data_IF_933130909225
#
_entry.id   IF_933130909225
#
_cell.length_a   1.000
_cell.length_b   1.000
_cell.length_c   1.000
_cell.angle_alpha   90.00
_cell.angle_beta   90.00
_cell.angle_gamma   90.00
#
_symmetry.space_group_name_H-M   'P 1'
#
loop_
_entity.id
_entity.type
_entity.pdbx_description
1 polymer ?
#
# COMPACT_ATOMS: atom_id res chain seq x y z
N UNK A 1 -24.79 10.89 11.78
CA UNK A 1 -23.51 10.39 12.99
C UNK A 1 -24.20 8.54 12.76
N UNK A 2 -22.85 8.52 12.53
CA UNK A 2 -23.16 6.38 12.79
C UNK A 2 -21.98 6.10 13.90
N UNK A 3 -22.02 5.35 14.22
CA UNK A 3 -20.75 4.46 15.34
C UNK A 3 -20.89 3.00 15.12
N UNK A 4 -19.29 2.61 15.23
CA UNK A 4 -19.41 0.76 14.89
C UNK A 4 -19.54 0.44 16.34
N UNK A 5 -20.32 -0.38 16.42
CA UNK A 5 -20.42 -0.76 17.76
C UNK A 5 -19.27 -2.42 18.71
N UNK A 6 -18.24 -2.41 17.22
CA UNK A 6 -17.14 -3.04 17.56
C UNK A 6 -15.61 -2.02 18.52
N UNK A 7 -15.31 -1.27 17.42
CA UNK A 7 -14.41 -0.42 17.34
C UNK A 7 -14.53 1.48 17.79
N UNK A 8 -16.24 1.42 18.08
CA UNK A 8 -16.29 2.49 18.37
C UNK A 8 -16.27 3.71 17.43
N UNK A 9 -16.12 3.88 16.25
CA UNK A 9 -15.23 4.40 14.89
C UNK A 9 -16.43 5.13 14.78
N UNK A 10 -16.36 6.36 14.56
CA UNK A 10 -17.75 7.83 14.10
C UNK A 10 -17.50 7.54 13.26
N UNK A 11 -18.61 7.69 12.06
CA UNK A 11 -18.32 8.02 10.74
C UNK A 11 -19.56 8.98 10.56
N UNK A 12 -19.13 10.17 9.48
CA UNK A 12 -20.49 11.34 8.99
C UNK A 12 -20.91 10.70 8.11
N UNK A 13 -22.22 10.06 7.84
CA UNK A 13 -23.18 10.21 6.86
C UNK A 13 -23.82 11.63 6.00
N UNK A 14 -22.96 11.80 4.89
CA UNK A 14 -23.55 13.33 4.56
C UNK A 14 -24.68 12.95 2.92
N UNK A 15 -25.78 13.39 3.39
CA UNK A 15 -26.91 13.48 2.30
C UNK A 15 -27.00 14.45 1.68
N UNK A 16 -26.94 14.61 0.43
CA UNK A 16 -27.10 15.56 -0.44
C UNK A 16 -28.73 15.94 -1.37
N UNK A 17 -29.13 16.78 -0.96
CA UNK A 17 -30.59 17.26 -1.08
C UNK A 17 -30.11 18.75 -2.41
N UNK A 18 -31.33 18.36 -3.53
CA UNK A 18 -31.19 19.30 -4.78
C UNK A 18 -32.70 19.38 -5.44
N UNK A 19 -33.10 20.71 -5.11
CA UNK A 19 -34.14 20.96 -5.48
C UNK A 19 -34.60 20.98 -6.80
N UNK A 20 -33.94 21.44 -8.02
CA UNK A 20 -33.86 21.21 -9.55
C UNK A 20 -34.48 19.34 -9.83
N UNK A 21 -33.16 18.08 -9.13
CA UNK A 21 -32.97 17.41 -9.70
C UNK A 21 -33.10 16.22 -8.73
N UNK A 22 -33.50 15.42 -8.50
CA UNK A 22 -32.95 14.09 -7.85
C UNK A 22 -32.16 13.64 -8.03
N UNK A 23 -30.71 13.66 -7.32
CA UNK A 23 -29.64 13.22 -7.30
C UNK A 23 -30.47 12.05 -5.95
N UNK A 24 -30.43 10.93 -7.01
CA UNK A 24 -30.32 9.56 -6.40
C UNK A 24 -29.75 9.44 -4.85
N UNK A 25 -29.97 8.52 -4.01
CA UNK A 25 -29.37 7.85 -2.73
C UNK A 25 -28.03 8.40 -2.55
N UNK A 26 -27.33 8.63 -2.96
CA UNK A 26 -25.79 9.13 -2.89
C UNK A 26 -25.40 9.62 -1.49
N UNK A 27 -25.20 8.79 -0.82
CA UNK A 27 -25.15 8.88 0.43
C UNK A 27 -23.25 9.15 0.33
N UNK A 28 -22.59 10.31 1.06
CA UNK A 28 -20.82 10.08 1.13
C UNK A 28 -20.85 9.94 2.76
N UNK A 29 -19.80 9.39 2.87
CA UNK A 29 -19.08 9.54 4.23
C UNK A 29 -17.63 9.97 4.50
N UNK A 30 -17.84 10.18 6.21
CA UNK A 30 -16.11 10.72 6.40
C UNK A 30 -16.52 10.00 7.56
N UNK A 31 -15.34 9.78 7.61
CA UNK A 31 -13.66 9.37 6.56
C UNK A 31 -14.53 8.30 5.62
N UNK A 32 -14.02 8.29 4.35
CA UNK A 32 -14.56 7.55 3.28
C UNK A 32 -14.10 6.51 3.38
N UNK A 33 -14.61 5.07 3.10
CA UNK A 33 -14.52 3.74 3.54
C UNK A 33 -13.32 3.20 2.88
N UNK A 34 -12.08 4.12 1.64
CA UNK A 34 -10.96 3.83 1.51
C UNK A 34 -10.39 4.05 2.13
N UNK A 35 -10.34 5.04 3.23
CA UNK A 35 -9.42 6.15 3.82
C UNK A 35 -9.44 4.42 5.15
N UNK A 36 -7.89 5.09 5.74
CA UNK A 36 -6.94 4.30 6.54
C UNK A 36 -5.95 4.68 6.93
N UNK A 37 -5.32 4.74 8.16
CA UNK A 37 -4.77 5.15 9.09
C UNK A 37 -3.55 4.74 8.32
N UNK A 38 -2.43 6.11 8.72
CA UNK A 38 -0.70 5.29 7.78
C UNK A 38 -0.41 4.82 9.06
N UNK A 39 0.55 3.70 8.65
CA UNK A 39 1.35 2.73 9.72
C UNK A 39 2.68 3.32 10.18
N UNK A 40 2.92 3.09 11.77
CA UNK A 40 3.74 3.57 12.28
C UNK A 40 5.20 3.64 11.75
N UNK A 41 5.59 2.83 10.66
CA UNK A 41 6.92 2.46 10.68
C UNK A 41 6.79 3.48 9.07
N UNK A 42 6.00 4.16 8.34
CA UNK A 42 6.04 4.87 7.75
C UNK A 42 7.24 6.21 7.75
N UNK A 43 7.85 6.19 9.24
CA UNK A 43 8.61 7.19 9.51
C UNK A 43 9.93 6.57 8.91
N UNK A 44 10.38 5.11 9.08
CA UNK A 44 11.34 4.66 9.02
C UNK A 44 11.77 4.46 7.10
N UNK A 45 10.40 4.19 6.59
CA UNK A 45 11.26 4.60 4.68
C UNK A 45 11.99 5.60 4.52
N UNK A 46 12.63 5.73 3.37
CA UNK A 46 13.91 6.95 2.38
C UNK A 46 12.10 7.87 2.44
N UNK A 47 12.72 8.77 2.57
CA UNK A 47 12.08 10.07 2.82
C UNK A 47 11.41 10.27 0.92
N UNK A 48 11.78 9.85 -0.30
CA UNK A 48 11.11 9.88 -2.06
C UNK A 48 9.88 8.82 -1.40
N UNK A 49 9.92 7.71 -0.40
CA UNK A 49 9.23 6.38 -0.63
C UNK A 49 7.95 7.17 0.46
N UNK A 50 8.24 8.02 0.92
CA UNK A 50 7.23 8.54 2.57
C UNK A 50 6.39 9.54 2.21
N UNK A 51 7.17 10.18 1.50
CA UNK A 51 6.34 11.87 0.74
C UNK A 51 5.63 10.90 0.00
N UNK A 52 5.52 10.15 -1.45
CA UNK A 52 4.82 9.60 -2.16
C UNK A 52 3.73 8.60 -1.36
N UNK A 53 4.21 7.93 -0.44
CA UNK A 53 2.89 7.43 0.13
C UNK A 53 2.17 8.12 1.03
N UNK A 54 2.86 9.49 1.49
CA UNK A 54 1.53 10.32 2.31
C UNK A 54 0.48 11.06 1.16
N UNK A 55 1.20 11.17 0.30
CA UNK A 55 0.19 11.94 -1.07
C UNK A 55 -0.67 10.70 -1.39
N UNK A 56 -0.68 9.67 -1.30
CA UNK A 56 -1.39 8.09 -1.43
C UNK A 56 -2.70 8.24 -0.38
N UNK A 57 -1.95 8.29 0.77
CA UNK A 57 -3.19 8.53 2.10
C UNK A 57 -3.96 9.59 2.24
N UNK A 58 -3.60 10.75 1.50
CA UNK A 58 -4.38 11.83 1.41
C UNK A 58 -5.39 11.64 0.25
N UNK A 59 -4.89 11.08 -0.68
CA UNK A 59 -6.18 10.70 -2.11
C UNK A 59 -7.60 9.90 -1.55
N UNK A 60 -6.55 8.62 -0.52
CA UNK A 60 -7.60 7.57 0.25
C UNK A 60 -8.39 8.29 0.90
N UNK A 61 -8.28 9.63 1.86
CA UNK A 61 -8.73 10.36 2.64
C UNK A 61 -9.52 11.24 1.88
N UNK A 62 -9.39 11.61 0.79
CA UNK A 62 -10.27 12.41 -0.01
C UNK A 62 -11.13 11.78 -1.28
N UNK A 63 -11.35 10.06 -0.80
CA UNK A 63 -12.29 8.99 -1.72
C UNK A 63 -11.57 9.76 -3.26
N UNK A 64 -10.33 10.08 -3.29
CA UNK A 64 -9.94 9.80 -4.71
C UNK A 64 -9.28 8.62 -5.48
N UNK A 65 -9.76 7.78 -5.49
CA UNK A 65 -9.73 6.10 -5.34
C UNK A 65 -9.23 5.69 -6.86
N UNK A 66 -8.73 6.47 -7.94
CA UNK A 66 -7.92 6.60 -8.69
C UNK A 66 -6.71 7.17 -8.92
N UNK A 67 -6.39 8.14 -8.34
CA UNK A 67 -5.51 8.73 -7.65
C UNK A 67 -4.60 7.81 -7.16
N UNK A 68 -5.28 7.51 -6.03
CA UNK A 68 -4.56 6.40 -4.78
C UNK A 68 -4.34 4.91 -5.81
N UNK A 69 -4.77 4.94 -6.58
CA UNK A 69 -4.53 3.75 -6.96
C UNK A 69 -3.05 4.12 -8.39
N UNK A 70 -3.38 5.17 -8.89
CA UNK A 70 -2.08 5.66 -9.66
C UNK A 70 -1.00 5.92 -8.99
N UNK A 71 -0.74 6.42 -7.46
CA UNK A 71 -0.41 6.75 -6.53
C UNK A 71 0.49 5.32 -5.79
N UNK A 72 -0.18 4.32 -5.85
CA UNK A 72 0.05 3.00 -5.40
C UNK A 72 1.14 2.41 -6.55
N UNK A 73 0.82 2.83 -7.90
CA UNK A 73 2.01 1.96 -8.82
C UNK A 73 3.03 2.68 -9.39
N UNK A 74 2.77 3.82 -8.81
CA UNK A 74 4.23 5.12 -8.99
C UNK A 74 5.20 4.78 -8.12
N UNK A 75 4.44 4.58 -6.62
CA UNK A 75 5.37 3.68 -5.42
C UNK A 75 6.20 2.72 -5.96
N UNK A 76 5.37 1.88 -6.24
CA UNK A 76 6.35 0.69 -6.73
C UNK A 76 7.46 0.58 -7.95
N UNK A 77 7.07 1.62 -8.50
CA UNK A 77 8.07 1.85 -9.59
C UNK A 77 9.06 2.68 -8.96
N UNK A 78 9.51 3.77 -8.19
CA UNK A 78 9.93 4.04 -7.41
C UNK A 78 10.50 3.39 -6.36
N UNK A 79 10.31 2.42 -5.57
CA UNK A 79 10.80 1.46 -4.95
C UNK A 79 11.76 0.58 -5.60
N UNK A 80 10.84 -0.14 -7.16
CA UNK A 80 11.94 -0.87 -7.63
C UNK A 80 13.02 -0.17 -8.32
N UNK A 81 13.08 1.19 -9.08
CA UNK A 81 13.83 1.74 -9.57
C UNK A 81 15.17 2.26 -8.11
N UNK A 82 14.87 2.61 -6.85
CA UNK A 82 16.10 2.62 -5.90
C UNK A 82 16.61 1.53 -5.42
N UNK A 83 15.61 0.26 -5.83
CA UNK A 83 16.47 -0.98 -5.59
C UNK A 83 17.42 -1.92 -6.93
N UNK A 84 16.85 -1.69 -8.17
CA UNK A 84 17.16 -2.55 -9.19
C UNK A 84 17.70 -1.48 -10.59
N UNK A 85 17.63 -0.18 -10.22
CA UNK A 85 18.12 0.70 -11.20
C UNK A 85 16.68 0.90 -11.94
N UNK A 86 16.60 2.05 -13.06
CA UNK A 86 15.88 1.90 -13.83
C UNK A 86 15.66 1.25 -15.17
N UNK A 87 14.78 0.28 -14.99
CA UNK A 87 14.95 -0.99 -15.94
C UNK A 87 13.25 -1.01 -17.06
N UNK A 88 13.70 -0.88 -18.18
CA UNK A 88 12.55 -0.19 -19.32
C UNK A 88 11.58 -1.32 -18.74
N UNK A 89 10.83 -2.02 -18.40
CA UNK A 89 10.00 -2.94 -17.80
C UNK A 89 9.92 -3.55 -16.64
N UNK A 90 8.19 -3.37 -15.61
CA UNK A 90 7.95 -3.60 -14.72
C UNK A 90 8.39 -5.08 -14.44
N UNK A 91 8.25 -5.83 -15.16
CA UNK A 91 8.51 -7.89 -15.02
C UNK A 91 10.00 -8.01 -14.94
N UNK A 92 10.83 -7.26 -16.16
CA UNK A 92 12.19 -6.90 -16.16
C UNK A 92 12.88 -6.68 -14.11
N UNK A 93 12.53 -5.39 -14.19
CA UNK A 93 12.24 -4.93 -12.48
C UNK A 93 11.65 -5.99 -11.52
N UNK A 94 10.93 -6.04 -11.36
CA UNK A 94 10.61 -7.81 -10.27
C UNK A 94 11.37 -8.80 -10.70
N UNK A 95 12.00 -9.13 -12.12
CA UNK A 95 12.91 -10.28 -12.37
C UNK A 95 14.08 -10.32 -11.42
N UNK A 96 14.54 -8.79 -11.24
CA UNK A 96 15.72 -8.44 -10.99
C UNK A 96 15.52 -8.25 -9.56
N UNK A 97 14.64 -8.26 -8.88
CA UNK A 97 14.25 -8.06 -7.45
C UNK A 97 14.21 -9.77 -6.50
N UNK A 98 13.66 -10.61 -7.72
CA UNK A 98 13.80 -11.95 -7.18
C UNK A 98 15.62 -12.38 -7.22
N UNK A 99 16.13 -12.09 -8.13
CA UNK A 99 17.34 -12.24 -8.73
C UNK A 99 17.85 -12.18 -7.19
N UNK A 100 18.13 -10.77 -6.72
CA UNK A 100 18.77 -9.98 -6.15
C UNK A 100 18.35 -10.72 -4.53
N UNK A 101 17.26 -11.69 -4.24
CA UNK A 101 16.51 -12.26 -2.96
C UNK A 101 15.82 -11.32 -2.44
N UNK A 102 15.49 -9.76 -2.86
CA UNK A 102 14.94 -9.25 -2.29
C UNK A 102 13.48 -9.52 -2.12
N UNK A 103 13.13 -10.16 -3.04
CA UNK A 103 11.05 -10.94 -3.22
C UNK A 103 11.21 -11.90 -3.27
N UNK A 104 10.42 -12.57 -3.26
CA UNK A 104 10.16 -14.41 -4.12
C UNK A 104 9.48 -14.54 -5.05
N UNK A 105 9.31 -15.25 -5.87
CA UNK A 105 8.55 -15.57 -7.24
C UNK A 105 6.90 -15.46 -6.57
N UNK A 106 6.87 -15.97 -5.64
CA UNK A 106 5.14 -15.75 -5.23
C UNK A 106 5.10 -13.85 -4.75
N UNK A 107 5.77 -13.43 -4.11
CA UNK A 107 5.93 -11.91 -4.26
C UNK A 107 5.48 -11.18 -5.53
N UNK A 108 6.58 -11.70 -6.68
CA UNK A 108 6.14 -10.72 -7.36
C UNK A 108 4.73 -11.23 -8.54
N UNK A 109 4.15 -12.24 -8.26
CA UNK A 109 3.24 -12.49 -8.73
C UNK A 109 1.96 -11.31 -7.78
N UNK A 110 2.10 -11.66 -6.58
CA UNK A 110 0.98 -10.46 -6.04
C UNK A 110 1.40 -9.30 -5.87
N UNK A 111 2.42 -8.90 -6.53
CA UNK A 111 2.68 -7.04 -7.20
C UNK A 111 2.55 -6.83 -8.33
N UNK A 112 2.13 -7.84 -9.61
CA UNK A 112 1.67 -7.71 -10.77
C UNK A 112 0.58 -7.61 -10.45
N UNK A 113 -0.50 -8.06 -9.56
CA UNK A 113 -1.93 -7.75 -9.44
C UNK A 113 -2.13 -6.13 -9.27
N UNK A 114 -1.18 -5.90 -8.23
CA UNK A 114 -1.03 -4.56 -7.74
C UNK A 114 -1.03 -3.75 -8.82
N UNK A 115 0.06 -3.73 -9.67
CA UNK A 115 0.68 -2.85 -10.86
C UNK A 115 -0.33 -2.59 -12.05
N UNK A 116 -1.27 -4.60 -11.84
CA UNK A 116 -1.92 -4.01 -13.28
C UNK A 116 -3.19 -3.33 -12.98
N UNK A 117 -3.51 -3.07 -11.77
CA UNK A 117 -5.09 -2.93 -11.34
C UNK A 117 -4.28 -1.23 -11.37
N UNK A 118 -3.14 -0.68 -10.77
CA UNK A 118 -2.96 0.63 -11.29
C UNK A 118 -2.75 1.26 -12.14
N UNK A 119 -2.26 0.43 -13.44
CA UNK A 119 -2.57 0.13 -14.89
C UNK A 119 -3.78 0.55 -15.80
N UNK A 120 -4.76 -0.32 -14.62
CA UNK A 120 -6.26 -0.48 -15.31
C UNK A 120 -6.68 1.23 -14.41
N UNK A 121 -6.64 1.82 -13.58
CA UNK A 121 -6.81 3.06 -13.35
C UNK A 121 -6.39 3.95 -14.17
N UNK A 122 -5.19 4.30 -14.71
CA UNK A 122 -4.53 4.83 -15.55
C UNK A 122 -4.86 5.24 -16.59
N UNK A 123 -4.83 3.76 -17.23
CA UNK A 123 -4.99 3.44 -18.67
C UNK A 123 -6.50 3.49 -19.39
N UNK A 124 -7.18 2.67 -18.89
CA UNK A 124 -8.35 2.00 -18.73
C UNK A 124 -9.35 2.74 -18.33
N UNK A 125 -9.00 3.82 -17.44
CA UNK A 125 -10.11 4.55 -16.75
C UNK A 125 -11.24 3.81 -15.45
N UNK A 126 -10.54 3.09 -15.08
CA UNK A 126 -11.07 1.91 -14.00
C UNK A 126 -11.13 2.66 -12.97
N UNK A 127 -12.37 2.13 -12.58
CA UNK A 127 -12.86 2.75 -10.95
C UNK A 127 -12.48 1.62 -10.09
N UNK A 128 -11.68 1.43 -9.13
CA UNK A 128 -11.59 0.36 -8.24
C UNK A 128 -12.88 0.65 -7.26
N UNK A 129 -12.99 -0.70 -6.63
CA UNK A 129 -13.98 -0.88 -5.55
C UNK A 129 -13.12 -0.61 -4.36
N UNK A 130 -13.83 -0.02 -3.00
CA UNK A 130 -12.77 0.36 -1.62
C UNK A 130 -12.22 -1.04 -1.32
N UNK A 131 -12.29 -2.24 -1.42
CA UNK A 131 -12.02 -3.55 -1.34
C UNK A 131 -10.77 -3.77 -2.29
N UNK A 132 -10.53 -3.70 -3.54
CA UNK A 132 -9.36 -3.65 -4.43
C UNK A 132 -8.04 -2.25 -4.02
N UNK A 133 -8.82 -1.53 -3.93
CA UNK A 133 -7.87 -0.45 -3.20
C UNK A 133 -7.63 -0.33 -1.97
N UNK A 134 -8.36 -1.36 -1.36
CA UNK A 134 -7.80 -2.09 -0.14
C UNK A 134 -6.57 -3.19 0.01
N UNK A 135 -6.87 -3.95 -0.83
CA UNK A 135 -6.16 -4.86 -1.33
C UNK A 135 -4.26 -4.35 -1.82
N UNK A 136 -4.67 -3.59 -3.04
CA UNK A 136 -3.54 -3.03 -3.57
C UNK A 136 -2.28 -2.02 -2.55
N UNK A 137 -3.11 -1.40 -1.51
CA UNK A 137 -2.64 -0.58 -0.84
C UNK A 137 -2.10 -1.70 0.31
N UNK A 138 -2.73 -2.83 0.82
CA UNK A 138 -1.84 -4.33 1.66
C UNK A 138 -0.93 -4.50 1.16
N UNK A 139 -0.65 -4.90 -0.07
CA UNK A 139 0.30 -5.27 -1.30
C UNK A 139 1.75 -4.12 -1.07
N UNK A 140 1.71 -2.92 -1.37
CA UNK A 140 1.93 -1.99 -1.58
C UNK A 140 2.46 -1.37 0.03
N UNK A 141 2.09 -1.92 1.47
CA UNK A 141 2.55 -1.34 2.50
C UNK A 141 3.35 -2.77 2.77
N UNK A 142 3.17 -4.15 2.97
CA UNK A 142 3.87 -5.02 2.81
C UNK A 142 4.88 -4.87 2.68
N UNK A 143 5.44 -4.63 1.14
CA UNK A 143 6.77 -4.71 0.36
C UNK A 143 7.75 -3.87 0.79
N UNK A 144 6.84 -2.70 1.38
CA UNK A 144 7.71 -1.33 2.02
C UNK A 144 8.34 -1.64 3.42
N UNK A 145 7.34 -2.09 4.22
CA UNK A 145 7.23 -2.87 5.37
C UNK A 145 8.43 -4.09 5.37
N UNK A 146 8.26 -4.94 4.58
CA UNK A 146 9.18 -6.27 4.12
C UNK A 146 10.70 -5.61 4.27
N UNK A 147 11.00 -4.65 3.26
CA UNK A 147 12.17 -3.81 3.32
C UNK A 147 12.76 -3.48 4.69
N UNK A 148 11.94 -2.85 5.24
CA UNK A 148 12.58 -2.12 6.71
C UNK A 148 12.89 -3.26 7.59
N UNK A 149 11.96 -4.66 7.53
CA UNK A 149 12.30 -5.69 8.19
C UNK A 149 13.58 -6.38 8.19
N UNK A 150 14.08 -6.01 6.94
CA UNK A 150 15.53 -6.74 6.91
C UNK A 150 16.71 -6.57 7.69
N UNK A 151 16.29 -4.36 8.10
CA UNK A 151 17.35 -4.51 9.24
C UNK A 151 17.11 -4.76 9.94
N UNK A 152 16.19 -4.71 10.65
CA UNK A 152 15.53 -5.41 11.72
C UNK A 152 15.84 -6.81 12.22
N UNK A 153 16.24 -7.29 11.32
CA UNK A 153 16.25 -8.83 11.41
C UNK A 153 17.44 -8.95 11.36
N UNK A 154 18.57 -8.29 10.94
CA UNK A 154 19.85 -7.77 11.23
C UNK A 154 20.28 -7.50 12.10
N UNK A 155 19.51 -6.60 12.82
CA UNK A 155 20.09 -5.94 14.49
C UNK A 155 19.76 -7.27 15.24
N UNK A 156 18.37 -7.77 15.51
CA UNK A 156 18.37 -8.77 16.34
C UNK A 156 19.33 -10.28 16.02
N UNK A 157 19.47 -10.21 14.93
CA UNK A 157 20.48 -11.21 14.84
C UNK A 157 21.89 -11.26 15.58
N UNK A 158 22.14 -10.29 15.11
CA UNK A 158 23.73 -9.44 16.09
C UNK A 158 23.32 -9.23 17.50
N UNK A 159 22.20 -8.98 18.61
CA UNK A 159 21.69 -9.26 19.82
C UNK A 159 21.75 -10.25 20.00
N UNK A 160 21.55 -10.90 19.22
CA UNK A 160 21.19 -12.58 19.79
C UNK A 160 22.25 -13.76 20.32
N UNK A 161 22.10 -13.75 21.67
CA UNK A 161 23.60 -14.38 21.93
C UNK A 161 23.70 -16.02 21.03
N UNK A 162 24.76 -16.02 20.97
CA UNK A 162 24.98 -17.74 19.87
C UNK A 162 24.26 -19.17 20.91
N UNK A 163 23.54 -19.84 20.01
CA UNK A 163 23.28 -21.39 21.05
C UNK A 163 24.11 -21.87 21.85
N UNK A 164 24.36 -22.39 22.81
CA UNK A 164 25.14 -22.46 23.73
C UNK A 164 25.35 -24.11 22.94
N UNK A 165 26.78 -24.43 22.58
CA UNK A 165 27.21 -26.01 22.26
C UNK A 165 27.08 -26.83 23.40
N UNK A 166 25.71 -27.66 22.83
CA UNK A 166 25.13 -28.89 23.82
C UNK A 166 26.71 -29.88 23.98
N UNK A 167 27.49 -30.29 24.92
CA UNK A 167 28.31 -30.98 25.18
C UNK A 167 27.93 -32.39 24.57
N UNK A 168 28.08 -32.90 23.91
CA UNK A 168 27.77 -34.46 23.59
C UNK A 168 28.66 -35.10 24.96
N UNK A 169 27.95 -36.09 25.95
CA UNK A 169 28.06 -36.72 26.65
C UNK A 169 28.35 -38.17 26.08
#
# INVERSE_FOLDING_TARGET
MLQCLGCETVVLRVDHWHSEYDMGDQSEFYPPRASRRPPLWMWQIPDGWRVLLAEIYTALQADSKRLAMMGARALLDVYMNDNVGDLRTFDLKLSALVEKGRITDSDKAVLVAALEAGHAATHRGHLPSDADIAHAMDIVENLLQRHLLQFSAEALAKATPPRPNKKQV
#
